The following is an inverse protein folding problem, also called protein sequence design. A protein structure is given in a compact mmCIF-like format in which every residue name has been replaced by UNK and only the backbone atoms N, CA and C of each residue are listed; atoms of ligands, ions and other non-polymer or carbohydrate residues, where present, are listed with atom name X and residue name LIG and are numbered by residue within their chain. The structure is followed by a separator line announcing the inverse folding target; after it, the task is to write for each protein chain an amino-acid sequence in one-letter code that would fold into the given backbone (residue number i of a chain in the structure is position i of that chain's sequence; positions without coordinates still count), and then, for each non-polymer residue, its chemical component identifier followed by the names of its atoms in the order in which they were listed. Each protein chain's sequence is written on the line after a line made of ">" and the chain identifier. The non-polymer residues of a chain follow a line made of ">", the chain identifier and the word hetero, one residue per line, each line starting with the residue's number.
data_IF_735746387652
#
_entry.id   IF_735746387652
#
_cell.length_a   1.000
_cell.length_b   1.000
_cell.length_c   1.000
_cell.angle_alpha   90.00
_cell.angle_beta   90.00
_cell.angle_gamma   90.00
#
_symmetry.space_group_name_H-M   'P 1'
#
loop_
_entity.id
_entity.type
_entity.pdbx_description
1 polymer ?
#
# COMPACT_ATOMS: atom_id res chain seq x y z
N UNK A 1 8.31 23.65 -6.95
CA UNK A 1 8.10 21.88 -6.61
C UNK A 1 9.38 21.01 -6.97
N UNK A 2 9.41 19.78 -6.13
CA UNK A 2 9.86 19.20 -6.55
C UNK A 2 9.99 18.12 -7.66
N UNK A 3 10.72 17.56 -8.37
CA UNK A 3 10.26 16.69 -9.40
C UNK A 3 10.60 15.26 -9.45
N UNK A 4 10.20 14.46 -9.43
CA UNK A 4 10.63 13.15 -9.23
C UNK A 4 10.20 12.36 -10.63
N UNK A 5 11.42 11.78 -11.17
CA UNK A 5 11.29 10.94 -12.20
C UNK A 5 10.41 9.45 -12.20
N UNK A 6 9.74 9.52 -13.47
CA UNK A 6 9.01 8.11 -13.17
C UNK A 6 9.35 7.32 -14.33
N UNK A 7 9.84 5.94 -13.67
CA UNK A 7 9.93 4.86 -14.81
C UNK A 7 9.29 3.40 -14.87
N UNK A 8 8.61 2.90 -16.02
CA UNK A 8 8.18 1.68 -15.80
C UNK A 8 8.87 0.52 -16.83
N UNK A 9 9.11 -0.21 -16.12
CA UNK A 9 10.14 -1.41 -17.00
C UNK A 9 9.18 -2.58 -16.76
N UNK A 10 9.49 -3.20 -17.93
CA UNK A 10 8.67 -4.92 -18.09
C UNK A 10 9.41 -5.22 -18.71
N UNK A 11 9.68 -6.88 -19.11
CA UNK A 11 9.70 -7.66 -20.01
C UNK A 11 9.54 -7.27 -21.19
N UNK A 12 10.61 -7.31 -22.45
CA UNK A 12 10.10 -7.11 -24.05
C UNK A 12 8.89 -7.12 -24.57
N UNK A 13 8.15 -8.12 -24.09
CA UNK A 13 7.44 -9.11 -24.68
C UNK A 13 5.97 -8.36 -24.33
N UNK A 14 5.72 -7.76 -22.88
CA UNK A 14 5.00 -6.79 -22.26
C UNK A 14 4.94 -5.41 -22.91
N UNK A 15 5.82 -5.03 -23.39
CA UNK A 15 5.98 -3.56 -23.15
C UNK A 15 4.57 -3.31 -24.16
N UNK A 16 4.29 -3.63 -25.45
CA UNK A 16 3.16 -3.27 -26.42
C UNK A 16 1.66 -3.25 -25.44
N UNK A 17 1.90 -3.55 -23.96
CA UNK A 17 0.88 -3.87 -23.90
C UNK A 17 0.37 -2.94 -22.42
N UNK A 18 1.81 -2.46 -21.96
CA UNK A 18 2.20 -2.00 -20.49
C UNK A 18 1.11 -0.35 -20.61
N UNK A 19 0.04 -0.05 -19.91
CA UNK A 19 -1.09 1.19 -20.11
C UNK A 19 -0.22 2.14 -19.68
N UNK A 20 0.85 2.71 -20.22
CA UNK A 20 2.01 3.64 -19.31
C UNK A 20 1.21 4.88 -18.73
N UNK A 21 0.21 5.45 -19.75
CA UNK A 21 -0.35 6.49 -19.40
C UNK A 21 -1.33 6.99 -18.00
N UNK A 22 -1.94 5.99 -17.94
CA UNK A 22 -2.77 5.56 -16.92
C UNK A 22 -2.08 5.22 -15.37
N UNK A 23 -0.83 4.43 -15.91
CA UNK A 23 -0.20 3.55 -14.90
C UNK A 23 1.16 5.61 -13.89
N UNK A 24 1.51 6.18 -15.00
CA UNK A 24 1.84 7.38 -14.74
C UNK A 24 0.80 8.37 -14.11
N UNK A 25 0.16 8.80 -14.67
CA UNK A 25 -0.83 9.35 -13.91
C UNK A 25 -1.51 8.71 -12.54
N UNK A 26 -1.61 7.44 -12.29
CA UNK A 26 -2.32 6.98 -11.22
C UNK A 26 -0.99 7.18 -10.34
N UNK A 27 0.50 6.99 -10.32
CA UNK A 27 1.32 7.14 -9.65
C UNK A 27 1.46 8.69 -9.34
N UNK A 28 1.32 9.48 -9.85
CA UNK A 28 1.39 11.15 -9.94
C UNK A 28 0.33 11.79 -9.13
N UNK A 29 -0.81 11.19 -8.99
CA UNK A 29 -2.23 11.36 -8.30
C UNK A 29 -2.17 10.83 -7.03
N UNK A 30 -1.39 9.57 -6.78
CA UNK A 30 -0.68 9.12 -5.37
C UNK A 30 -0.15 9.82 -4.67
N UNK A 31 0.88 10.40 -5.56
CA UNK A 31 1.97 11.27 -4.93
C UNK A 31 1.07 12.81 -4.66
N UNK A 32 0.46 13.45 -5.04
CA UNK A 32 -0.11 14.39 -4.87
C UNK A 32 -1.06 14.09 -3.47
N UNK A 33 -1.68 13.12 -3.34
CA UNK A 33 -2.56 12.46 -2.39
C UNK A 33 -1.72 12.24 -1.17
N UNK A 34 -0.69 11.75 -1.57
CA UNK A 34 0.48 11.90 -0.13
C UNK A 34 1.04 12.72 0.27
N UNK A 35 1.85 13.52 -0.49
CA UNK A 35 2.27 14.80 -0.54
C UNK A 35 1.46 15.71 0.50
N UNK A 36 0.06 15.66 0.09
CA UNK A 36 -0.88 16.93 0.75
C UNK A 36 -1.26 16.35 2.08
N UNK A 37 -1.12 14.88 2.42
CA UNK A 37 -1.84 14.51 3.71
C UNK A 37 -0.77 14.10 4.83
N UNK A 38 0.30 13.65 4.19
CA UNK A 38 1.45 13.25 5.37
C UNK A 38 2.23 14.28 5.63
N UNK A 39 2.31 15.26 4.71
CA UNK A 39 3.28 16.84 5.32
C UNK A 39 4.49 16.83 4.83
N UNK A 40 4.94 15.65 4.47
CA UNK A 40 6.07 15.52 4.13
C UNK A 40 6.05 14.56 2.53
N UNK A 41 6.91 15.63 1.13
CA UNK A 41 6.92 15.19 0.11
C UNK A 41 7.73 13.71 0.58
N UNK A 42 7.97 12.89 -0.87
CA UNK A 42 8.67 11.80 -1.18
C UNK A 42 10.63 12.09 -0.54
N UNK A 43 10.50 11.28 0.19
CA UNK A 43 11.99 11.54 1.12
C UNK A 43 13.17 10.70 0.77
N UNK A 44 13.10 9.93 -0.71
CA UNK A 44 13.91 8.88 -1.16
C UNK A 44 14.37 9.70 -2.39
N UNK A 45 14.95 10.47 -2.59
CA UNK A 45 15.32 11.31 -4.06
C UNK A 45 14.58 11.41 -5.02
N UNK A 46 14.98 12.03 -6.20
CA UNK A 46 14.55 12.59 -7.24
C UNK A 46 14.01 11.24 -8.28
N UNK A 47 13.52 9.98 -7.91
CA UNK A 47 13.43 8.76 -8.80
C UNK A 47 12.54 8.25 -8.28
N UNK A 48 11.97 7.25 -8.93
CA UNK A 48 10.47 6.47 -8.12
C UNK A 48 10.95 5.31 -9.43
N UNK A 49 11.00 4.27 -9.66
CA UNK A 49 11.06 3.23 -10.87
C UNK A 49 10.29 2.39 -10.07
N UNK A 50 9.29 1.49 -11.28
CA UNK A 50 8.13 0.77 -11.48
C UNK A 50 8.45 -0.42 -12.01
N UNK A 51 8.97 -1.81 -11.03
CA UNK A 51 9.49 -2.68 -12.61
C UNK A 51 8.46 -3.69 -12.48
N UNK A 52 7.83 -4.13 -13.30
CA UNK A 52 6.70 -5.57 -13.53
C UNK A 52 7.34 -6.95 -13.83
N UNK A 53 7.76 -7.89 -12.96
CA UNK A 53 8.94 -9.03 -13.07
C UNK A 53 8.71 -10.25 -13.14
N UNK A 54 8.71 -10.83 -14.35
CA UNK A 54 8.55 -12.56 -14.39
C UNK A 54 8.67 -13.25 -12.97
N UNK A 55 7.88 -14.11 -13.03
CA UNK A 55 7.43 -15.40 -12.21
C UNK A 55 7.49 -14.51 -10.57
N UNK A 56 6.86 -13.28 -10.46
CA UNK A 56 7.34 -12.91 -9.36
C UNK A 56 5.88 -13.93 -8.26
N UNK A 57 6.57 -14.05 -7.37
CA UNK A 57 5.95 -14.94 -6.21
C UNK A 57 4.92 -13.67 -5.06
N UNK A 58 5.35 -12.63 -5.07
CA UNK A 58 4.66 -11.90 -4.12
C UNK A 58 3.73 -10.91 -4.78
N UNK A 59 3.07 -10.43 -4.74
CA UNK A 59 1.83 -9.24 -5.36
C UNK A 59 2.83 -8.19 -5.81
N UNK A 60 3.90 -7.93 -4.67
CA UNK A 60 4.28 -6.37 -5.52
C UNK A 60 5.15 -6.87 -4.07
N UNK A 61 6.07 -5.46 -3.65
CA UNK A 61 7.63 -5.35 -2.71
C UNK A 61 8.30 -3.64 -3.01
N UNK A 62 7.64 -3.30 -1.62
CA UNK A 62 7.95 -1.51 -1.75
C UNK A 62 9.58 -1.05 -1.22
N UNK A 63 10.56 -1.93 -3.06
CA UNK A 63 11.67 -1.77 -2.31
C UNK A 63 11.79 0.09 -2.76
N UNK A 64 12.46 1.24 -2.27
CA UNK A 64 12.76 2.27 -1.96
C UNK A 64 13.26 2.71 -2.83
N UNK A 65 11.80 3.30 -3.89
CA UNK A 65 12.37 4.14 -5.02
C UNK A 65 12.50 2.98 -6.62
N UNK A 66 12.30 1.95 -6.38
CA UNK A 66 11.99 0.78 -7.43
C UNK A 66 11.13 -0.21 -6.86
N UNK A 67 9.80 0.30 -6.60
CA UNK A 67 9.18 -0.68 -6.72
C UNK A 67 8.67 -1.92 -7.44
N UNK A 68 8.66 -3.25 -7.18
CA UNK A 68 8.66 -4.46 -7.92
C UNK A 68 7.07 -5.08 -7.79
N UNK A 69 6.60 -5.29 -8.95
CA UNK A 69 5.15 -5.68 -8.77
C UNK A 69 5.22 -6.87 -9.95
N UNK A 70 4.47 -8.08 -9.71
CA UNK A 70 3.86 -9.32 -10.55
C UNK A 70 3.53 -8.93 -11.90
N UNK A 71 4.58 -9.34 -12.97
CA UNK A 71 4.41 -8.90 -14.66
C UNK A 71 2.60 -9.08 -14.90
N UNK A 72 2.29 -9.67 -14.41
CA UNK A 72 0.13 -10.03 -14.51
C UNK A 72 -0.20 -8.77 -14.08
N UNK A 73 0.20 -7.90 -13.64
CA UNK A 73 -0.48 -6.14 -13.63
C UNK A 73 -0.18 -5.92 -14.81
N UNK A 74 0.49 -6.27 -15.79
CA UNK A 74 0.83 -5.62 -17.25
C UNK A 74 -0.50 -6.49 -18.26
N UNK A 75 -1.75 -6.16 -18.34
CA UNK A 75 -2.94 -6.76 -18.84
C UNK A 75 -2.61 -6.96 -20.53
N UNK A 76 -2.64 -8.17 -20.75
CA UNK A 76 -2.59 -8.92 -22.05
C UNK A 76 -3.60 -8.57 -23.09
N UNK A 77 -4.71 -8.67 -22.08
CA UNK A 77 -6.30 -8.64 -22.76
C UNK A 77 -6.88 -7.39 -21.92
N UNK A 78 -8.11 -7.38 -22.43
CA UNK A 78 -8.84 -6.60 -21.60
C UNK A 78 -9.41 -6.68 -20.49
N UNK A 79 -8.88 -5.79 -19.30
CA UNK A 79 -9.30 -6.03 -17.96
C UNK A 79 -10.65 -6.03 -16.93
N UNK A 80 -11.13 -6.23 -16.35
CA UNK A 80 -12.37 -5.93 -15.78
C UNK A 80 -12.56 -4.75 -14.91
N UNK A 81 -13.33 -3.87 -14.34
CA UNK A 81 -12.93 -2.76 -13.29
C UNK A 81 -12.30 -3.36 -12.77
N UNK A 82 -12.78 -3.85 -11.92
CA UNK A 82 -12.29 -4.68 -10.74
C UNK A 82 -10.59 -5.17 -10.95
N UNK A 83 -9.48 -5.74 -11.78
CA UNK A 83 -8.84 -6.07 -12.09
C UNK A 83 -7.51 -4.43 -12.35
N UNK A 84 -8.38 -3.46 -12.71
CA UNK A 84 -7.55 -1.96 -12.77
C UNK A 84 -7.51 -1.28 -11.55
N UNK A 85 -8.96 -1.66 -10.79
CA UNK A 85 -8.75 -0.88 -9.48
C UNK A 85 -7.70 -1.65 -8.64
N UNK A 86 -7.62 -3.19 -8.38
CA UNK A 86 -6.42 -3.92 -7.53
C UNK A 86 -5.39 -3.52 -7.92
N UNK A 87 -4.73 -3.20 -9.48
CA UNK A 87 -3.97 -3.00 -9.95
C UNK A 87 -3.52 -1.48 -9.05
N UNK A 88 -4.11 -0.41 -9.06
CA UNK A 88 -3.88 1.11 -8.55
C UNK A 88 -4.06 0.65 -7.03
N UNK A 89 -4.72 0.16 -5.99
CA UNK A 89 -5.16 -0.27 -5.15
C UNK A 89 -3.32 -0.37 -4.46
N UNK A 90 -3.01 -1.80 -5.06
CA UNK A 90 -1.33 -1.93 -4.85
C UNK A 90 -0.02 -0.88 -5.67
N UNK A 91 -1.01 -0.20 -6.41
CA UNK A 91 0.51 0.77 -6.71
C UNK A 91 0.27 1.69 -5.52
N UNK A 92 -0.86 2.13 -5.11
CA UNK A 92 -1.18 2.87 -3.88
C UNK A 92 -0.49 2.25 -2.75
N UNK A 93 -1.01 1.24 -2.62
CA UNK A 93 0.37 0.50 -1.50
C UNK A 93 1.45 0.32 -1.28
N UNK A 94 1.83 -0.06 -2.16
CA UNK A 94 3.80 0.13 -2.49
C UNK A 94 4.30 1.62 -2.11
N UNK A 95 3.08 2.47 -2.65
CA UNK A 95 3.74 3.68 -2.62
C UNK A 95 3.72 4.09 -1.16
N UNK A 96 2.84 3.67 -0.13
CA UNK A 96 1.97 4.37 1.11
C UNK A 96 3.39 4.17 2.06
N UNK A 97 4.09 2.91 1.72
CA UNK A 97 5.15 2.60 2.32
C UNK A 97 6.39 2.93 2.37
N UNK A 98 6.80 3.86 1.53
CA UNK A 98 7.84 5.23 1.22
C UNK A 98 7.63 5.70 2.56
N UNK A 99 6.46 5.63 3.24
CA UNK A 99 6.44 7.00 4.72
C UNK A 99 6.45 5.96 5.66
N UNK A 100 5.37 4.85 5.46
CA UNK A 100 5.26 3.42 6.71
C UNK A 100 6.08 2.41 5.67
N UNK A 101 6.92 1.85 6.42
CA UNK A 101 8.16 0.95 6.39
C UNK A 101 8.97 1.39 6.22
N UNK A 102 9.71 2.62 5.29
CA UNK A 102 10.53 2.71 4.85
C UNK A 102 11.60 4.06 5.61
N UNK A 103 10.15 4.97 5.59
CA UNK A 103 11.16 6.31 5.80
C UNK A 103 10.73 5.95 7.99
N UNK A 104 9.88 5.62 8.51
CA UNK A 104 9.83 5.12 9.63
C UNK A 104 9.51 3.67 9.60
N UNK A 105 10.03 2.73 10.70
CA UNK A 105 10.32 1.08 10.21
C UNK A 105 9.89 1.08 11.62
N UNK A 106 8.80 -0.22 11.99
CA UNK A 106 8.80 -0.63 13.40
C UNK A 106 10.07 -1.21 13.87
N UNK A 107 10.22 -1.60 15.48
CA UNK A 107 11.14 -1.75 15.93
C UNK A 107 11.35 -2.69 15.68
N UNK A 108 10.94 -4.15 16.14
CA UNK A 108 10.26 -5.23 15.20
C UNK A 108 9.41 -6.15 14.79
N UNK A 109 9.07 -6.87 14.45
CA UNK A 109 8.23 -8.01 13.63
C UNK A 109 6.47 -7.95 14.35
N UNK A 110 6.88 -7.76 15.50
CA UNK A 110 5.66 -7.63 16.20
C UNK A 110 4.79 -6.32 16.19
N UNK A 111 5.04 -5.47 15.57
CA UNK A 111 4.35 -4.47 14.96
C UNK A 111 4.75 -4.42 13.47
N UNK A 112 4.05 -5.68 12.29
CA UNK A 112 4.23 -5.50 11.12
C UNK A 112 3.15 -4.76 10.81
N UNK A 113 1.62 -4.61 11.33
CA UNK A 113 0.55 -4.18 11.37
C UNK A 113 0.78 -2.82 10.68
N UNK A 114 1.99 -1.70 11.41
CA UNK A 114 1.99 -0.59 11.33
C UNK A 114 2.92 -0.22 10.07
N UNK A 115 3.29 -1.10 9.16
CA UNK A 115 3.43 -0.87 7.80
C UNK A 115 2.50 -1.64 7.42
N UNK A 116 2.18 -2.67 7.35
CA UNK A 116 0.85 -3.09 6.24
C UNK A 116 -0.74 -2.50 6.38
N UNK A 117 -1.24 -2.99 7.84
CA UNK A 117 -2.30 -1.64 7.91
C UNK A 117 -1.95 -0.80 7.37
N UNK A 118 -0.98 -0.01 7.74
CA UNK A 118 -1.08 1.86 7.08
C UNK A 118 -1.40 1.77 5.86
N UNK A 119 -0.12 0.93 4.57
CA UNK A 119 -0.39 1.36 3.50
C UNK A 119 -1.51 0.41 2.86
N UNK A 120 -2.11 -0.12 3.50
CA UNK A 120 -3.91 -1.40 3.06
C UNK A 120 -4.44 0.10 3.35
N UNK A 121 -4.99 0.42 4.55
CA UNK A 121 -5.43 1.91 4.75
C UNK A 121 -5.07 3.16 3.59
N UNK A 122 -4.33 3.66 3.53
CA UNK A 122 -4.00 4.58 3.01
C UNK A 122 -4.54 4.28 1.33
N UNK A 123 -3.87 3.05 0.58
CA UNK A 123 -4.25 2.92 -0.37
C UNK A 123 -5.88 3.01 -0.89
N UNK A 124 -6.81 2.09 0.19
CA UNK A 124 -8.43 2.56 0.20
C UNK A 124 -8.79 3.97 0.49
N UNK A 125 -7.81 4.69 1.19
CA UNK A 125 -8.28 6.02 1.48
C UNK A 125 -7.51 7.02 0.28
N UNK A 126 -6.54 6.59 -0.70
CA UNK A 126 -5.93 7.17 -1.53
C UNK A 126 -7.13 7.32 -2.92
N UNK A 127 -7.60 6.14 -2.88
CA UNK A 127 -8.43 5.93 -4.33
C UNK A 127 -9.80 6.32 -4.08
N UNK A 128 -10.20 6.34 -3.05
CA UNK A 128 -11.52 7.18 -2.89
C UNK A 128 -11.63 8.48 -2.88
N UNK A 129 -10.60 8.98 -2.19
CA UNK A 129 -9.86 10.47 -2.16
C UNK A 129 -10.09 10.97 -3.66
N UNK A 130 -9.07 10.71 -4.27
CA UNK A 130 -8.54 10.74 -5.84
C UNK A 130 -9.70 10.64 -6.84
N UNK A 131 -10.66 9.47 -6.42
CA UNK A 131 -12.00 9.62 -6.78
C UNK A 131 -12.09 8.52 -8.11
N UNK A 132 -11.25 8.18 -9.09
CA UNK A 132 -11.30 7.31 -9.92
C UNK A 132 -11.78 5.73 -9.85
N UNK A 133 -11.91 5.25 -8.03
CA UNK A 133 -12.03 4.29 -7.56
C UNK A 133 -12.76 4.78 -6.45
N UNK A 134 -13.81 5.55 -6.61
CA UNK A 134 -15.17 6.02 -5.51
C UNK A 134 -15.03 5.45 -4.44
N UNK A 135 -15.65 3.81 -4.64
CA UNK A 135 -16.38 2.74 -4.13
C UNK A 135 -15.31 1.78 -3.38
N UNK A 136 -13.90 2.29 -3.48
CA UNK A 136 -12.82 1.16 -2.90
C UNK A 136 -12.96 0.91 -1.52
N UNK A 137 -13.72 1.64 -0.86
CA UNK A 137 -13.98 1.24 0.60
C UNK A 137 -15.44 -0.21 0.36
N UNK A 138 -15.96 -0.43 -0.53
CA UNK A 138 -16.96 -1.22 -0.98
C UNK A 138 -15.97 -2.43 -1.23
N UNK A 139 -14.86 -2.11 -2.10
CA UNK A 139 -14.40 -3.62 -2.63
C UNK A 139 -13.34 -3.65 -1.49
N UNK A 140 -12.39 -3.19 -0.59
CA UNK A 140 -11.97 -3.32 0.51
C UNK A 140 -12.67 -4.55 1.09
N UNK A 141 -14.58 -3.86 1.72
CA UNK A 141 -15.30 -4.52 2.46
C UNK A 141 -15.69 -6.09 1.92
N UNK A 142 -15.59 -6.08 0.86
CA UNK A 142 -16.27 -7.54 -0.26
C UNK A 142 -14.89 -8.54 -0.19
N UNK A 143 -13.93 -7.84 -0.52
CA UNK A 143 -12.54 -9.02 -0.41
C UNK A 143 -11.83 -8.91 0.55
N UNK A 144 -10.86 -7.50 1.23
CA UNK A 144 -9.84 -7.34 1.97
C UNK A 144 -10.53 -8.42 3.25
N UNK A 145 -11.72 -7.21 3.83
CA UNK A 145 -12.39 -7.62 5.32
C UNK A 145 -12.54 -8.91 5.40
N UNK A 146 -13.37 -9.41 4.37
CA UNK A 146 -13.88 -10.67 4.20
C UNK A 146 -12.78 -11.72 4.47
N UNK A 147 -11.57 -11.71 3.62
CA UNK A 147 -10.47 -12.47 4.28
C UNK A 147 -10.11 -12.58 5.39
N UNK A 148 -10.07 -11.38 6.24
CA UNK A 148 -9.77 -11.24 7.37
C UNK A 148 -11.03 -11.65 8.71
N UNK A 149 -12.10 -11.83 8.01
CA UNK A 149 -12.98 -12.37 8.43
C UNK A 149 -13.29 -14.23 8.91
N UNK A 150 -12.44 -14.44 7.28
CA UNK A 150 -12.22 -15.87 7.31
C UNK A 150 -11.26 -16.45 8.16
N UNK A 151 -9.98 -15.51 8.11
CA UNK A 151 -8.60 -15.81 9.29
C UNK A 151 -8.97 -15.38 10.64
N UNK A 152 -9.67 -14.46 10.74
CA UNK A 152 -9.93 -14.14 12.63
C UNK A 152 -10.56 -15.43 13.08
N UNK A 153 -11.66 -16.22 12.22
CA UNK A 153 -12.31 -17.37 12.75
C UNK A 153 -11.40 -18.68 13.36
N UNK A 154 -10.51 -18.23 12.40
CA UNK A 154 -9.41 -19.69 12.70
C UNK A 154 -8.88 -19.75 14.11
N UNK A 155 -8.49 -21.24 14.55
CA UNK A 155 -7.61 -21.50 15.34
C UNK A 155 -6.47 -20.62 15.29
N UNK A 156 -5.87 -20.72 14.70
CA UNK A 156 -4.35 -19.84 13.73
C UNK A 156 -4.43 -18.45 14.07
N UNK A 157 -5.82 -17.46 14.46
CA UNK A 157 -5.68 -16.57 14.38
C UNK A 157 -4.90 -15.61 15.75
N UNK A 158 -4.17 -14.53 15.54
CA UNK A 158 -3.29 -13.48 16.55
C UNK A 158 -3.99 -12.16 16.46
N UNK A 159 -3.93 -11.60 17.76
CA UNK A 159 -3.87 -10.19 17.88
C UNK A 159 -3.35 -9.43 16.19
N UNK A 160 -3.71 -8.30 16.43
CA UNK A 160 -3.08 -7.50 14.99
C UNK A 160 -1.66 -6.92 15.56
N UNK A 161 -1.33 -6.38 16.80
CA UNK A 161 0.25 -6.51 17.43
C UNK A 161 -0.02 -8.11 17.83
N UNK A 162 1.38 -8.53 16.95
CA UNK A 162 0.74 -10.02 17.06
C UNK A 162 2.89 -10.78 17.95
N UNK A 163 2.93 -11.58 18.76
CA UNK A 163 4.36 -12.06 18.95
C UNK A 163 4.87 -12.62 18.22
N UNK A 164 6.34 -12.08 17.58
CA UNK A 164 7.02 -13.09 16.79
C UNK A 164 8.56 -12.94 17.27
N UNK A 165 8.59 -13.93 18.10
CA UNK A 165 9.77 -14.14 18.50
C UNK A 165 11.24 -14.48 17.67
N UNK A 166 11.13 -14.95 16.06
CA UNK A 166 11.52 -15.14 14.96
C UNK A 166 10.85 -14.62 13.89
N UNK A 167 11.90 -15.00 13.04
CA UNK A 167 10.95 -14.73 11.55
C UNK A 167 10.12 -15.78 10.81
N UNK A 168 10.60 -17.28 11.32
CA UNK A 168 8.99 -17.90 10.80
C UNK A 168 7.88 -17.32 10.81
N UNK A 169 7.80 -17.31 11.87
CA UNK A 169 6.38 -16.67 12.79
C UNK A 169 6.30 -15.50 11.96
N UNK A 170 7.57 -14.52 12.23
CA UNK A 170 7.07 -13.52 11.23
C UNK A 170 6.09 -13.49 9.69
N UNK A 171 6.99 -14.53 8.98
CA UNK A 171 6.45 -14.54 7.82
C UNK A 171 5.27 -15.24 7.90
N UNK A 172 4.67 -15.76 9.03
CA UNK A 172 3.65 -16.17 9.22
C UNK A 172 2.15 -15.43 9.50
N UNK A 173 2.78 -14.20 10.09
CA UNK A 173 1.92 -13.43 10.18
C UNK A 173 1.64 -11.98 8.81
N UNK A 174 2.14 -12.30 7.68
CA UNK A 174 1.49 -11.45 6.33
C UNK A 174 0.33 -12.26 6.16
N UNK A 175 -1.07 -12.04 6.79
CA UNK A 175 -2.07 -12.43 6.56
C UNK A 175 -3.27 -11.51 6.52
N UNK A 176 -4.33 -11.70 6.73
CA UNK A 176 -5.46 -10.75 6.44
C UNK A 176 -5.79 -10.35 7.87
N UNK A 177 -5.25 -10.23 9.31
CA UNK A 177 -5.28 -9.76 10.02
C UNK A 177 -4.12 -8.37 9.95
N UNK A 178 -3.13 -8.76 9.74
CA UNK A 178 -2.01 -7.87 9.65
C UNK A 178 -2.35 -6.50 8.39
N UNK A 179 -2.57 -7.20 7.65
CA UNK A 179 -3.44 -6.29 6.37
C UNK A 179 -4.62 -5.85 6.64
N UNK A 180 -5.76 -6.35 6.47
CA UNK A 180 -7.27 -6.18 6.30
C UNK A 180 -8.26 -5.59 7.96
N UNK A 181 -7.41 -6.67 9.36
CA UNK A 181 -8.02 -6.27 10.60
C UNK A 181 -7.47 -4.93 11.12
N UNK A 182 -6.45 -4.72 10.83
CA UNK A 182 -5.84 -3.88 10.46
C UNK A 182 -6.09 -2.50 10.22
N UNK A 183 -6.37 -2.64 9.05
CA UNK A 183 -6.52 -1.52 8.42
C UNK A 183 -7.93 -1.09 8.80
N UNK A 184 -8.72 -1.68 8.74
CA UNK A 184 -10.36 -1.85 9.41
C UNK A 184 -10.43 -0.82 10.74
N UNK A 185 -9.77 -1.03 11.25
CA UNK A 185 -9.81 -0.41 12.76
C UNK A 185 -8.83 0.85 12.51
N UNK A 186 -7.43 1.59 11.51
CA UNK A 186 -7.59 2.42 11.46
C UNK A 186 -8.60 3.23 10.95
N UNK A 187 -9.64 2.80 10.02
CA UNK A 187 -10.66 3.51 8.95
C UNK A 187 -11.73 4.01 10.50
N UNK A 188 -11.64 2.79 11.57
CA UNK A 188 -12.32 2.90 12.79
C UNK A 188 -12.43 4.46 13.56
N UNK A 189 -10.98 4.44 13.47
CA UNK A 189 -9.98 5.28 14.30
C UNK A 189 -9.90 6.67 13.53
N UNK A 190 -10.12 6.77 12.44
CA UNK A 190 -9.53 7.97 11.46
C UNK A 190 -11.45 8.52 11.87
N UNK A 191 -12.54 7.98 11.41
CA UNK A 191 -14.24 7.81 11.34
C UNK A 191 -14.45 8.55 12.87
N UNK A 192 -13.37 8.21 14.30
CA UNK A 192 -13.93 8.20 15.34
C UNK A 192 -13.18 9.74 15.78
N UNK A 193 -11.83 10.19 15.47
CA UNK A 193 -11.07 11.29 15.50
C UNK A 193 -11.11 12.40 14.59
N UNK A 194 -11.56 12.06 13.32
CA UNK A 194 -11.81 13.35 12.07
C UNK A 194 -10.76 13.02 11.36
N UNK A 195 -11.07 13.70 10.20
CA UNK A 195 -10.08 13.38 8.67
C UNK A 195 -8.57 14.03 9.18
N UNK A 196 -8.91 15.59 9.56
CA UNK A 196 -7.80 16.15 9.82
C UNK A 196 -7.20 15.74 10.86
N UNK A 197 -7.91 15.69 12.34
CA UNK A 197 -7.12 15.01 13.28
C UNK A 197 -6.05 13.50 13.16
N UNK A 198 -6.43 12.84 12.22
CA UNK A 198 -6.13 11.65 12.36
C UNK A 198 -4.89 11.54 11.25
N UNK A 199 -4.93 12.72 10.25
CA UNK A 199 -3.95 12.92 9.20
C UNK A 199 -2.53 14.31 10.11
N UNK A 200 -3.63 14.46 11.03
CA UNK A 200 -2.37 15.83 12.14
C UNK A 200 -1.66 14.85 13.05
N UNK A 201 -2.41 13.82 13.28
CA UNK A 201 -1.72 12.38 14.28
C UNK A 201 -0.23 11.88 12.89
N UNK A 202 -0.61 11.64 12.15
CA UNK A 202 0.30 10.60 10.97
C UNK A 202 1.65 11.61 10.59
N UNK A 203 0.88 12.68 10.68
CA UNK A 203 2.29 13.89 10.31
C UNK A 203 3.07 14.22 11.12
N UNK A 204 2.89 14.47 12.71
CA UNK A 204 3.80 14.44 13.78
C UNK A 204 4.59 12.90 13.97
N UNK A 205 3.42 12.16 13.58
CA UNK A 205 4.29 10.54 13.82
C UNK A 205 5.51 10.01 12.78
N UNK A 206 5.20 10.80 11.59
CA UNK A 206 6.84 11.38 11.10
C UNK A 206 7.65 12.29 11.25
N UNK A 207 7.09 13.16 12.11
CA UNK A 207 8.36 14.38 12.21
C UNK A 207 8.65 13.86 13.46
N UNK A 208 8.90 12.94 14.17
CA UNK A 208 9.19 11.96 14.90
C UNK A 208 9.89 11.31 14.98
N UNK A 209 9.64 10.52 13.79
CA UNK A 209 10.43 9.16 13.91
C UNK A 209 10.90 9.23 12.10
N UNK A 210 11.20 9.73 11.69
CA UNK A 210 11.92 9.94 10.53
C UNK A 210 13.05 9.07 10.36
N UNK A 211 13.37 8.21 9.88
CA UNK A 211 15.02 7.20 9.70
C UNK A 211 14.82 6.70 11.08
N UNK A 212 13.92 6.55 11.84
CA UNK A 212 14.04 5.40 13.02
C UNK A 212 13.32 4.30 12.96
#
# INVERSE_FOLDING_TARGET
>A
GRTIELGLYARASLIPHMDAERLFRQTKDGFDFYHANFGRTYPFGDKYDQVFCPEYNMGAMEHVGCVTYRDEYVFTSEPTPYRLERRNDTILHEMAHMWFGDLVTMQWWDDLWLNESFATWSAATAQTAIGEYADAWTTFASVEKAWAYQQDQLPSTHPIAADAPDIETAEQNFDGITYAKGASVLKQLQAYVGYEEFFGGVRRHFDNHAYA
#
